data_IF_895052882316
#
_entry.id   IF_895052882316
#
_cell.length_a   1.000
_cell.length_b   1.000
_cell.length_c   1.000
_cell.angle_alpha   90.00
_cell.angle_beta   90.00
_cell.angle_gamma   90.00
#
_symmetry.space_group_name_H-M   'P 1'
#
loop_
_entity.id
_entity.type
_entity.pdbx_description
1 polymer ?
#
# COMPACT_ATOMS: atom_id res chain seq x y z
N UNK A 1 25.74 11.11 58.84
CA UNK A 1 24.09 10.77 58.38
C UNK A 1 23.98 10.79 56.73
N UNK A 2 24.42 11.81 56.30
CA UNK A 2 24.33 12.45 54.99
C UNK A 2 25.47 11.80 53.62
N UNK A 3 26.19 11.17 54.09
CA UNK A 3 27.04 10.55 53.63
C UNK A 3 26.54 8.95 53.06
N UNK A 4 25.21 8.47 54.13
CA UNK A 4 24.67 7.12 53.79
C UNK A 4 23.92 7.45 52.79
N UNK A 5 23.60 8.35 52.53
CA UNK A 5 21.98 8.95 52.20
C UNK A 5 22.14 8.53 50.24
N UNK A 6 23.76 9.62 50.18
CA UNK A 6 24.02 9.56 48.83
C UNK A 6 24.56 8.17 48.21
N UNK A 7 24.71 7.44 48.83
CA UNK A 7 25.14 6.01 48.30
C UNK A 7 23.68 5.17 48.06
N UNK A 8 22.52 5.10 48.78
CA UNK A 8 21.62 4.71 48.65
C UNK A 8 20.73 5.90 47.07
N UNK A 9 20.56 6.92 47.11
CA UNK A 9 20.03 7.12 46.16
C UNK A 9 21.25 7.26 44.64
N UNK A 10 22.44 6.78 44.77
CA UNK A 10 23.28 6.93 43.66
C UNK A 10 22.85 4.90 43.27
N UNK A 11 23.09 4.10 43.78
CA UNK A 11 22.52 3.10 43.81
C UNK A 11 21.26 2.55 43.01
N UNK A 12 20.20 3.48 43.76
CA UNK A 12 18.93 3.91 43.46
C UNK A 12 18.60 4.16 42.16
N UNK A 13 19.86 5.10 41.63
CA UNK A 13 19.20 5.31 39.99
C UNK A 13 20.50 4.82 39.18
N UNK A 14 21.21 3.71 39.61
CA UNK A 14 21.84 2.69 38.76
C UNK A 14 21.36 1.58 38.66
N UNK A 15 20.28 1.18 39.61
CA UNK A 15 19.42 0.27 38.89
C UNK A 15 17.77 0.46 38.75
N UNK A 16 17.81 1.75 38.90
CA UNK A 16 16.81 2.38 37.47
C UNK A 16 16.93 2.24 36.11
N UNK A 17 18.02 2.61 35.46
CA UNK A 17 18.43 2.71 34.12
C UNK A 17 18.62 0.92 33.88
N UNK A 18 18.22 -0.12 34.89
CA UNK A 18 19.31 -1.35 34.28
C UNK A 18 17.40 -1.88 33.58
N UNK A 19 16.70 -1.87 33.72
CA UNK A 19 15.10 -2.15 33.17
C UNK A 19 14.52 -1.58 31.63
N UNK A 20 14.11 -2.53 30.86
CA UNK A 20 13.79 -1.95 29.38
C UNK A 20 14.79 -1.83 28.56
N UNK A 21 15.41 -2.85 28.71
CA UNK A 21 16.15 -3.55 26.99
C UNK A 21 15.37 -4.53 26.63
N UNK A 22 14.41 -3.96 26.28
CA UNK A 22 13.33 -4.39 24.99
C UNK A 22 14.14 -5.03 23.66
N UNK A 23 14.57 -6.44 23.77
CA UNK A 23 15.09 -6.74 22.71
C UNK A 23 14.51 -6.51 21.35
N UNK A 24 14.91 -5.10 20.69
CA UNK A 24 14.44 -5.83 19.06
C UNK A 24 14.44 -6.82 18.55
N UNK A 25 13.65 -7.52 17.90
CA UNK A 25 14.23 -8.96 17.64
C UNK A 25 14.03 -8.38 16.28
N UNK A 26 15.03 -9.03 15.81
CA UNK A 26 15.30 -9.02 14.09
C UNK A 26 14.19 -9.40 13.21
N UNK A 27 13.96 -8.66 12.11
CA UNK A 27 13.04 -9.05 11.61
C UNK A 27 13.39 -9.43 10.07
N UNK A 28 12.76 -10.58 9.69
CA UNK A 28 13.56 -11.12 8.03
C UNK A 28 12.15 -10.70 6.78
N UNK A 29 13.26 -9.92 5.80
CA UNK A 29 11.93 -10.22 4.60
C UNK A 29 11.74 -11.22 4.07
N UNK A 30 10.87 -12.09 3.66
CA UNK A 30 10.99 -13.25 2.48
C UNK A 30 10.14 -13.34 1.26
N UNK A 31 10.50 -13.03 0.21
CA UNK A 31 9.48 -12.69 -1.16
C UNK A 31 9.38 -14.07 -1.74
N UNK A 32 7.83 -14.49 -1.57
CA UNK A 32 7.14 -15.71 -1.85
C UNK A 32 6.75 -15.27 -3.84
N UNK A 33 7.21 -16.07 -4.67
CA UNK A 33 7.12 -15.94 -5.96
C UNK A 33 5.61 -16.61 -5.81
N UNK A 34 4.23 -15.80 -6.75
CA UNK A 34 3.27 -16.34 -7.21
C UNK A 34 3.35 -16.11 -8.84
N UNK A 35 2.13 -17.11 -9.44
CA UNK A 35 1.75 -16.95 -10.56
C UNK A 35 1.21 -15.90 -11.29
N UNK A 36 2.13 -16.04 -12.42
CA UNK A 36 1.75 -14.42 -13.22
C UNK A 36 1.41 -15.57 -14.76
N UNK A 37 0.13 -14.74 -15.03
CA UNK A 37 -0.58 -15.19 -16.14
C UNK A 37 -0.24 -15.48 -17.53
N UNK A 38 0.06 -16.08 -18.26
CA UNK A 38 0.94 -15.02 -19.78
C UNK A 38 -0.25 -14.36 -20.66
N UNK A 39 -0.14 -13.55 -20.16
CA UNK A 39 -1.43 -12.60 -20.87
C UNK A 39 -0.99 -11.04 -21.34
N UNK A 40 -1.07 -10.14 -21.87
CA UNK A 40 -0.64 -8.69 -22.15
C UNK A 40 -1.34 -7.71 -20.98
N UNK A 41 -0.82 -8.21 -19.89
CA UNK A 41 -0.98 -7.15 -18.22
C UNK A 41 -0.14 -5.89 -18.79
N UNK A 42 0.12 -4.98 -19.67
CA UNK A 42 0.53 -3.67 -19.97
C UNK A 42 -0.36 -2.82 -19.59
N UNK A 43 -1.72 -2.81 -19.83
CA UNK A 43 -2.50 -2.25 -19.17
C UNK A 43 -2.80 -2.48 -17.77
N UNK A 44 -2.83 -1.32 -17.10
CA UNK A 44 -2.92 -1.31 -16.05
C UNK A 44 -4.42 -0.18 -15.05
N UNK A 45 -5.46 -0.71 -14.79
CA UNK A 45 -6.26 -0.43 -14.50
C UNK A 45 -6.29 0.76 -13.35
N UNK A 46 -7.22 1.47 -13.04
CA UNK A 46 -7.60 2.41 -11.75
C UNK A 46 -8.55 2.05 -10.96
N UNK A 47 -9.05 2.91 -10.46
CA UNK A 47 -10.24 3.25 -9.57
C UNK A 47 -10.31 4.21 -8.65
N UNK A 48 -11.32 4.74 -8.22
CA UNK A 48 -11.23 6.20 -7.50
C UNK A 48 -11.30 5.85 -6.08
N UNK A 49 -10.71 6.27 -5.07
CA UNK A 49 -10.46 5.63 -3.67
C UNK A 49 -12.07 5.88 -3.06
N UNK A 50 -12.58 7.12 -3.69
CA UNK A 50 -14.18 6.89 -3.14
C UNK A 50 -15.11 5.78 -3.40
N UNK A 51 -14.39 5.29 -4.17
CA UNK A 51 -15.70 4.12 -4.62
C UNK A 51 -15.84 3.11 -2.63
N UNK A 52 -14.66 3.40 -2.48
CA UNK A 52 -14.30 2.23 -0.58
C UNK A 52 -15.41 2.99 -0.17
N UNK A 53 -16.68 2.68 0.37
CA UNK A 53 -17.64 3.75 0.63
C UNK A 53 -17.91 2.78 2.05
N UNK A 54 -17.67 1.45 2.55
CA UNK A 54 -18.17 1.07 3.92
C UNK A 54 -17.06 0.79 4.63
N UNK A 55 -17.60 1.91 5.57
CA UNK A 55 -16.38 2.59 6.83
C UNK A 55 -16.04 1.55 7.62
N UNK A 56 -16.83 0.51 8.02
CA UNK A 56 -16.64 -0.71 8.96
C UNK A 56 -15.76 -0.96 8.34
N UNK A 57 -16.01 -1.67 6.77
CA UNK A 57 -14.45 -2.69 6.27
C UNK A 57 -12.91 -2.51 6.29
N UNK A 58 -12.65 -3.44 6.27
CA UNK A 58 -11.19 -3.89 6.31
C UNK A 58 -10.57 -3.07 4.95
N UNK A 59 -11.29 -2.66 4.32
CA UNK A 59 -10.28 -1.45 3.01
C UNK A 59 -11.09 -0.21 3.44
N UNK A 60 -11.81 0.42 4.25
CA UNK A 60 -12.04 1.64 4.46
C UNK A 60 -10.97 1.89 5.25
N UNK A 61 -10.73 0.90 6.73
CA UNK A 61 -9.89 1.21 7.78
C UNK A 61 -8.54 1.05 7.19
N UNK A 62 -7.97 0.26 6.62
CA UNK A 62 -6.68 0.54 6.18
C UNK A 62 -6.45 1.34 5.57
N UNK A 63 -7.21 2.14 4.32
CA UNK A 63 -6.90 3.32 3.84
C UNK A 63 -6.81 4.54 4.78
N UNK A 64 -7.84 4.90 5.54
CA UNK A 64 -8.48 6.11 6.35
C UNK A 64 -6.84 5.94 7.72
N UNK A 65 -6.30 4.76 7.87
CA UNK A 65 -5.64 4.68 8.81
C UNK A 65 -4.08 4.77 7.89
N UNK A 66 -3.81 3.97 7.20
CA UNK A 66 -2.24 3.61 6.90
C UNK A 66 -1.93 4.81 5.20
N UNK A 67 -2.93 4.96 4.72
CA UNK A 67 -1.97 5.51 3.46
C UNK A 67 -3.03 7.37 3.21
N UNK A 68 -2.27 7.80 1.92
CA UNK A 68 -2.31 8.58 1.72
C UNK A 68 -2.12 8.99 0.16
N UNK A 69 -2.50 10.36 -0.26
CA UNK A 69 -2.39 10.11 -1.77
C UNK A 69 -1.08 11.07 -2.16
N UNK A 70 -0.08 10.72 -2.95
CA UNK A 70 1.04 11.55 -3.76
C UNK A 70 0.68 12.43 -4.27
N UNK A 71 1.99 13.27 -5.28
CA UNK A 71 2.01 13.99 -6.13
C UNK A 71 0.95 13.99 -7.29
N UNK A 72 1.33 12.47 -7.47
CA UNK A 72 0.78 12.24 -8.72
C UNK A 72 -0.42 11.52 -8.89
N UNK A 73 -1.49 11.53 -7.39
CA UNK A 73 -2.71 11.60 -7.25
C UNK A 73 -3.00 9.92 -7.12
N UNK A 74 -1.87 8.92 -6.70
CA UNK A 74 -1.92 7.45 -6.46
C UNK A 74 -1.74 7.39 -5.00
N UNK A 75 -2.62 6.31 -4.59
CA UNK A 75 -2.92 6.47 -2.94
C UNK A 75 -1.76 5.40 -2.31
N UNK A 76 -1.04 5.69 -1.67
CA UNK A 76 0.40 5.01 -1.23
C UNK A 76 0.36 5.03 0.50
N UNK A 77 1.19 3.73 0.30
CA UNK A 77 1.21 3.40 2.09
C UNK A 77 2.45 3.56 2.52
N UNK A 78 3.09 3.38 3.88
CA UNK A 78 4.29 3.78 4.08
C UNK A 78 5.24 2.50 3.42
N UNK A 79 6.47 2.49 3.17
CA UNK A 79 7.54 1.44 2.96
C UNK A 79 8.22 0.83 4.28
N UNK A 80 8.69 -0.43 4.03
CA UNK A 80 9.54 -0.58 5.18
C UNK A 80 11.25 -0.12 5.37
N UNK A 81 10.97 0.85 5.74
CA UNK A 81 12.54 1.46 5.05
C UNK A 81 13.93 0.59 5.92
N UNK A 82 13.00 0.77 7.15
CA UNK A 82 14.07 -0.13 8.10
C UNK A 82 14.61 -1.26 7.70
N UNK A 83 13.76 -2.37 7.19
CA UNK A 83 13.87 -3.65 6.57
C UNK A 83 14.30 -3.55 4.95
N UNK A 84 14.71 -2.22 4.58
CA UNK A 84 15.23 -2.41 3.46
C UNK A 84 14.74 -2.42 1.86
N UNK A 85 13.44 -1.97 2.46
CA UNK A 85 12.13 -1.62 1.18
C UNK A 85 11.97 -0.14 1.09
N UNK A 86 12.92 0.29 0.22
CA UNK A 86 13.09 2.14 0.31
C UNK A 86 12.03 2.43 -0.22
N UNK A 87 10.86 2.00 -1.16
CA UNK A 87 10.05 2.43 -2.06
C UNK A 87 8.31 2.37 -1.55
N UNK A 88 8.14 3.49 -0.97
CA UNK A 88 6.53 3.34 -1.20
C UNK A 88 5.72 1.89 -1.18
N UNK A 89 4.62 1.72 -1.45
CA UNK A 89 3.80 0.96 -1.99
C UNK A 89 2.61 1.54 -2.14
N UNK A 90 1.85 1.18 -3.35
CA UNK A 90 1.03 1.56 -4.36
C UNK A 90 -0.34 1.00 -3.68
N UNK A 91 -1.62 1.56 -3.24
CA UNK A 91 -2.67 0.89 -3.24
C UNK A 91 -3.00 0.30 -4.47
N UNK A 92 -3.44 -1.34 -3.98
CA UNK A 92 -4.14 -1.48 -5.28
C UNK A 92 -4.97 -2.85 -5.40
N UNK A 93 -6.22 -3.22 -5.95
CA UNK A 93 -6.71 -4.12 -5.84
C UNK A 93 -6.40 -5.29 -6.46
N UNK A 94 -6.64 -6.46 -6.67
CA UNK A 94 -5.85 -7.56 -7.17
C UNK A 94 -7.11 -8.58 -7.04
N UNK A 95 -6.91 -10.09 -7.81
CA UNK A 95 -7.79 -10.77 -8.11
C UNK A 95 -7.47 -11.75 -6.86
N UNK A 96 -8.65 -12.23 -6.29
CA UNK A 96 -8.42 -13.53 -4.82
C UNK A 96 -7.61 -14.44 -5.08
N UNK A 97 -6.64 -14.43 -6.59
CA UNK A 97 -5.84 -15.82 -6.54
C UNK A 97 -4.17 -14.97 -5.53
N UNK A 98 -4.24 -13.70 -5.83
CA UNK A 98 -3.06 -13.05 -4.83
C UNK A 98 -3.10 -13.13 -3.87
N UNK A 99 -4.28 -13.11 -3.25
CA UNK A 99 -5.08 -12.89 -1.67
C UNK A 99 -6.13 -11.80 -1.23
N UNK A 100 -6.67 -11.93 -0.07
CA UNK A 100 -7.96 -11.60 0.14
C UNK A 100 -7.62 -11.10 1.60
N UNK A 101 -6.41 -10.41 1.85
CA UNK A 101 -6.31 -9.86 3.16
C UNK A 101 -5.68 -8.74 3.36
N UNK A 102 -6.04 -7.61 3.23
CA UNK A 102 -6.29 -6.17 2.82
C UNK A 102 -4.52 -6.03 3.97
N UNK A 103 -3.73 -5.55 3.49
CA UNK A 103 -2.58 -4.81 4.44
C UNK A 103 -1.33 -6.14 3.44
N UNK A 104 -1.75 -7.37 2.65
CA UNK A 104 -0.61 -7.99 1.98
C UNK A 104 0.34 -6.44 0.90
N UNK A 105 1.24 -7.01 1.01
CA UNK A 105 2.59 -6.33 0.33
C UNK A 105 2.71 -7.36 -0.64
N UNK A 106 3.29 -6.81 -1.52
CA UNK A 106 4.08 -7.45 -2.95
C UNK A 106 4.99 -6.32 -3.64
N UNK A 107 6.25 -6.94 -4.35
CA UNK A 107 7.05 -6.65 -4.83
C UNK A 107 6.52 -7.28 -6.44
N UNK A 108 6.28 -6.37 -7.35
CA UNK A 108 5.84 -6.22 -8.79
C UNK A 108 6.98 -5.85 -9.59
N UNK A 109 7.49 -7.18 -10.49
CA UNK A 109 8.25 -6.89 -11.79
C UNK A 109 7.71 -6.23 -12.98
N UNK A 110 8.24 -5.49 -13.98
CA UNK A 110 7.42 -5.49 -15.24
C UNK A 110 9.02 -6.22 -16.62
N UNK A 111 8.02 -6.26 -17.61
CA UNK A 111 9.15 -6.73 -18.54
C UNK A 111 10.24 -5.88 -19.22
N UNK A 112 9.94 -4.64 -18.75
CA UNK A 112 10.61 -3.48 -19.02
C UNK A 112 11.75 -3.37 -17.60
N UNK A 113 11.74 -4.57 -16.98
CA UNK A 113 12.68 -4.30 -16.07
C UNK A 113 12.61 -3.28 -14.54
N UNK A 114 11.32 -2.79 -14.41
CA UNK A 114 10.76 -1.83 -13.86
C UNK A 114 10.69 -2.73 -12.48
N UNK A 115 10.58 -2.58 -11.09
CA UNK A 115 10.37 -3.17 -9.94
C UNK A 115 9.57 -1.57 -8.96
N UNK A 116 7.94 -2.39 -8.82
CA UNK A 116 7.76 -1.11 -7.73
C UNK A 116 6.77 -2.22 -6.60
N UNK A 117 6.62 -1.35 -5.62
CA UNK A 117 5.79 -2.46 -4.63
C UNK A 117 4.55 -1.98 -4.18
N UNK A 118 3.79 -2.90 -4.10
CA UNK A 118 2.27 -2.78 -3.92
C UNK A 118 1.66 -3.37 -2.53
N UNK A 119 0.11 -2.72 -1.87
CA UNK A 119 -0.02 -3.07 -0.61
C UNK A 119 -1.84 -3.69 -1.11
N UNK A 120 -2.23 -4.80 -0.56
CA UNK A 120 -3.66 -4.97 -1.28
C UNK A 120 -5.05 -4.41 -0.13
N UNK A 121 -5.52 -3.04 -0.42
CA UNK A 121 -6.70 -2.44 -0.05
C UNK A 121 -7.80 -3.07 -0.43
N UNK A 122 -8.01 -2.97 -1.76
CA UNK A 122 -9.28 -4.29 -1.89
C UNK A 122 -9.26 -5.11 -3.14
N UNK A 123 -10.28 -5.77 -3.07
CA UNK A 123 -10.33 -7.08 -3.65
C UNK A 123 -11.04 -7.40 -5.28
N UNK A 124 -10.49 -7.61 -6.20
CA UNK A 124 -11.50 -7.81 -7.58
C UNK A 124 -12.68 -8.75 -7.48
N UNK A 125 -13.71 -8.23 -8.10
CA UNK A 125 -15.33 -9.68 -7.67
C UNK A 125 -14.73 -10.51 -8.28
N UNK A 126 -14.96 -12.45 -8.08
CA UNK A 126 -13.76 -12.97 -9.13
C UNK A 126 -14.87 -13.32 -9.86
N UNK A 127 -16.45 -12.89 -10.11
CA UNK A 127 -17.14 -12.53 -11.43
C UNK A 127 -16.41 -11.81 -12.06
N UNK A 128 -15.70 -10.56 -12.36
CA UNK A 128 -14.94 -9.75 -12.58
C UNK A 128 -13.92 -10.13 -13.02
N UNK A 129 -13.07 -11.18 -12.88
CA UNK A 129 -11.83 -12.16 -12.96
C UNK A 129 -11.76 -13.20 -13.87
N UNK A 130 -10.71 -13.59 -14.62
CA UNK A 130 -10.45 -14.78 -14.76
C UNK A 130 -10.75 -16.29 -14.36
N UNK A 131 -11.40 -17.45 -14.73
CA UNK A 131 -11.44 -18.43 -13.92
C UNK A 131 -10.46 -19.15 -12.97
N UNK A 132 -9.33 -18.57 -13.02
CA UNK A 132 -7.79 -18.60 -11.51
C UNK A 132 -7.99 -17.60 -10.71
N UNK A 133 -8.62 -16.40 -10.98
CA UNK A 133 -8.85 -14.78 -10.10
C UNK A 133 -7.47 -14.08 -10.18
N UNK A 134 -6.60 -14.40 -11.52
CA UNK A 134 -5.47 -13.04 -11.66
C UNK A 134 -5.66 -12.29 -12.29
N UNK A 135 -6.29 -12.00 -13.17
CA UNK A 135 -6.82 -10.85 -13.84
C UNK A 135 -8.21 -10.45 -14.11
N UNK A 136 -8.53 -9.06 -14.38
CA UNK A 136 -9.43 -8.26 -14.53
C UNK A 136 -10.14 -9.33 -16.05
N UNK A 137 -11.48 -9.48 -16.87
CA UNK A 137 -11.42 -9.98 -17.74
C UNK A 137 -11.67 -9.11 -19.20
N UNK A 138 -12.00 -7.91 -18.57
CA UNK A 138 -12.32 -6.33 -19.47
C UNK A 138 -10.77 -6.10 -20.07
N UNK A 139 -9.89 -5.91 -18.98
CA UNK A 139 -8.84 -5.45 -19.87
C UNK A 139 -7.60 -5.88 -19.28
N UNK A 140 -7.67 -7.73 -18.82
CA UNK A 140 -6.72 -8.43 -18.57
C UNK A 140 -5.43 -7.51 -17.80
N UNK A 141 -5.82 -6.75 -16.70
CA UNK A 141 -5.45 -6.10 -15.67
C UNK A 141 -5.34 -7.18 -14.54
N UNK A 142 -3.61 -7.42 -13.98
CA UNK A 142 -3.89 -8.35 -12.87
C UNK A 142 -4.10 -7.02 -11.38
N UNK A 143 -3.35 -5.79 -11.74
CA UNK A 143 -3.76 -5.29 -10.39
C UNK A 143 -4.71 -4.05 -10.99
N UNK A 144 -5.30 -3.37 -10.09
CA UNK A 144 -5.99 -1.59 -10.66
C UNK A 144 -5.43 -1.12 -9.92
N UNK A 145 -5.02 0.12 -10.02
CA UNK A 145 -4.59 1.16 -8.82
C UNK A 145 -5.59 1.92 -8.12
N UNK A 146 -5.18 1.77 -7.24
CA UNK A 146 -6.12 3.18 -6.16
C UNK A 146 -5.53 4.83 -6.45
N UNK A 147 -6.99 5.54 -6.43
CA UNK A 147 -6.06 6.93 -6.94
C UNK A 147 -7.06 7.44 -6.26
N UNK A 148 -6.78 9.16 -6.62
CA UNK A 148 -7.61 10.17 -6.59
C UNK A 148 -7.78 10.97 -7.85
N UNK A 149 -9.11 10.39 -8.00
CA UNK A 149 -10.29 11.00 -9.35
C UNK A 149 -10.84 12.35 -8.81
N UNK A 150 -11.33 12.30 -7.69
CA UNK A 150 -12.52 13.46 -6.99
C UNK A 150 -11.86 15.03 -7.15
N UNK A 151 -11.89 15.71 -8.17
CA UNK A 151 -12.23 17.11 -7.77
C UNK A 151 -13.04 17.41 -6.42
N UNK A 152 -12.70 18.32 -5.26
CA UNK A 152 -13.52 18.39 -4.11
C UNK A 152 -14.12 19.81 -4.93
N UNK A 153 -15.79 19.63 -4.53
CA UNK A 153 -16.56 20.98 -4.58
C UNK A 153 -16.76 21.26 -3.09
N UNK A 154 -16.65 22.54 -3.29
CA UNK A 154 -16.97 23.11 -2.15
C UNK A 154 -18.66 23.59 -2.02
N UNK A 155 -19.60 23.26 -1.86
CA UNK A 155 -20.82 24.44 -2.09
C UNK A 155 -21.03 25.26 -0.44
N UNK A 156 -22.08 25.85 -0.92
CA UNK A 156 -22.57 27.14 0.21
C UNK A 156 -22.71 26.48 1.55
N UNK A 157 -23.00 24.99 1.63
CA UNK A 157 -23.04 24.82 3.19
C UNK A 157 -21.68 24.05 3.59
N UNK A 158 -20.60 24.29 3.11
CA UNK A 158 -19.10 23.73 2.70
C UNK A 158 -18.92 22.65 1.95
N UNK A 159 -18.22 21.44 2.75
CA UNK A 159 -17.91 20.38 2.35
C UNK A 159 -18.72 19.22 1.93
N UNK A 160 -18.97 19.09 0.32
CA UNK A 160 -19.89 18.05 -0.33
C UNK A 160 -18.65 16.66 -0.71
N UNK A 161 -19.05 15.78 0.88
CA UNK A 161 -17.91 14.26 0.47
C UNK A 161 -16.51 13.95 0.36
N UNK A 162 -16.70 12.55 1.46
CA UNK A 162 -15.33 12.17 1.55
C UNK A 162 -13.76 12.72 1.39
N UNK A 163 -13.86 13.77 2.82
CA UNK A 163 -12.09 13.82 2.95
C UNK A 163 -11.45 12.62 3.98
N UNK A 164 -11.12 11.77 3.91
CA UNK A 164 -10.72 10.77 4.77
C UNK A 164 -9.14 10.31 4.68
N UNK A 165 -8.80 10.47 3.38
CA UNK A 165 -7.32 10.27 3.45
C UNK A 165 -6.92 11.86 3.09
N UNK A 166 -5.44 11.49 3.85
CA UNK A 166 -4.54 12.90 3.64
C UNK A 166 -4.15 13.37 2.29
N UNK A 167 -4.29 14.49 2.28
CA UNK A 167 -4.03 15.34 0.84
C UNK A 167 -5.24 14.86 0.01
N UNK A 168 -6.25 14.50 -0.09
CA UNK A 168 -7.15 14.18 -1.18
C UNK A 168 -7.81 15.29 -2.08
N UNK A 169 -8.15 16.46 -1.30
CA UNK A 169 -8.70 17.54 -1.83
C UNK A 169 -7.93 18.52 -3.15
N UNK A 170 -6.39 18.19 -2.97
CA UNK A 170 -5.05 19.17 -3.44
C UNK A 170 -4.83 18.54 -4.67
N UNK A 171 -4.82 16.80 -4.91
CA UNK A 171 -3.72 16.39 -5.54
C UNK A 171 -4.84 14.99 -6.21
N UNK A 172 -5.03 15.05 -7.86
CA UNK A 172 -5.66 14.19 -8.38
C UNK A 172 -4.47 13.78 -9.53
N UNK A 173 -5.43 12.13 -9.65
CA UNK A 173 -4.42 11.59 -10.58
C UNK A 173 -4.07 12.04 -11.90
N UNK A 174 -2.36 11.82 -12.44
CA UNK A 174 -1.78 12.43 -13.09
C UNK A 174 -2.21 12.32 -14.50
N UNK A 175 -2.55 13.46 -14.84
CA UNK A 175 -2.90 13.63 -16.29
C UNK A 175 -2.63 12.42 -17.55
N UNK A 176 -1.81 12.03 -17.54
CA UNK A 176 -1.47 11.30 -18.73
C UNK A 176 -1.88 9.60 -18.10
N UNK A 177 -2.34 9.93 -16.78
CA UNK A 177 -2.74 8.57 -16.58
C UNK A 177 -4.48 8.40 -16.72
N UNK A 178 -4.89 9.51 -16.20
CA UNK A 178 -6.23 9.94 -16.76
C UNK A 178 -6.59 10.37 -18.29
N UNK A 179 -5.99 10.69 -19.02
CA UNK A 179 -6.21 10.58 -20.21
C UNK A 179 -6.19 9.24 -21.43
N UNK A 180 -5.17 8.41 -20.84
CA UNK A 180 -4.79 7.22 -21.30
C UNK A 180 -5.87 6.12 -20.81
N UNK A 181 -6.11 6.19 -19.33
CA UNK A 181 -7.08 5.27 -18.37
C UNK A 181 -6.22 4.37 -18.27
N UNK A 182 -4.49 4.48 -18.11
CA UNK A 182 -4.03 3.63 -17.67
C UNK A 182 -2.53 4.02 -17.37
N UNK A 183 -2.31 3.75 -15.92
CA UNK A 183 -1.19 3.75 -15.64
C UNK A 183 -0.03 3.48 -15.96
N UNK A 184 -0.26 2.82 -17.37
CA UNK A 184 1.29 1.97 -17.92
C UNK A 184 1.70 2.95 -18.39
N UNK A 185 1.18 4.18 -18.68
CA UNK A 185 1.71 5.59 -19.22
C UNK A 185 2.70 6.24 -18.06
N UNK A 186 2.82 6.08 -17.07
CA UNK A 186 3.61 6.27 -15.90
C UNK A 186 4.43 5.52 -15.69
N UNK A 187 6.13 6.17 -15.67
CA UNK A 187 7.26 5.63 -15.29
C UNK A 187 7.55 5.90 -13.75
N UNK A 188 7.46 4.32 -12.81
CA UNK A 188 8.26 3.37 -13.22
C UNK A 188 7.42 2.58 -13.48
N UNK A 189 5.69 2.55 -14.16
CA UNK A 189 4.72 1.41 -13.82
C UNK A 189 4.40 0.89 -15.47
N UNK A 190 5.28 1.12 -16.40
CA UNK A 190 5.40 0.91 -17.86
C UNK A 190 5.97 -0.32 -17.81
N UNK A 191 5.11 -1.62 -18.75
CA UNK A 191 5.31 -2.60 -19.10
C UNK A 191 4.50 -3.45 -18.53
N UNK A 192 4.78 -5.03 -19.43
CA UNK A 192 3.39 -6.28 -18.62
C UNK A 192 4.23 -6.71 -17.43
N UNK A 193 3.13 -7.54 -16.78
CA UNK A 193 3.83 -7.74 -15.66
C UNK A 193 4.38 -9.22 -15.33
N UNK A 194 6.05 -9.26 -15.26
CA UNK A 194 6.54 -10.96 -15.66
C UNK A 194 6.68 -11.06 -14.20
N UNK A 195 6.46 -10.45 -13.14
CA UNK A 195 6.72 -11.50 -11.70
C UNK A 195 6.14 -10.61 -10.75
N UNK A 196 5.29 -11.29 -9.68
CA UNK A 196 4.32 -10.81 -8.24
C UNK A 196 5.23 -11.84 -7.48
N UNK A 197 5.35 -11.26 -6.00
CA UNK A 197 6.62 -11.71 -4.77
C UNK A 197 5.50 -11.06 -3.88
N UNK A 198 5.07 -11.95 -3.21
CA UNK A 198 4.01 -11.57 -1.80
C UNK A 198 5.36 -11.17 -1.17
N UNK A 199 5.41 -10.26 -0.23
CA UNK A 199 6.59 -9.80 0.67
C UNK A 199 5.56 -10.26 2.51
N UNK A 200 6.19 -11.00 3.08
CA UNK A 200 6.29 -11.36 4.12
C UNK A 200 7.55 -11.10 5.31
N UNK A 201 6.78 -10.77 6.46
CA UNK A 201 8.03 -10.30 7.73
C UNK A 201 7.88 -11.31 8.70
N UNK A 202 8.88 -12.16 9.21
CA UNK A 202 8.84 -13.04 10.24
C UNK A 202 9.71 -12.29 11.42
N UNK A 203 9.61 -12.77 12.32
CA UNK A 203 10.74 -12.81 13.73
C UNK A 203 11.79 -14.24 13.21
N UNK A 204 12.87 -13.29 13.76
CA UNK A 204 13.95 -14.44 13.70
C UNK A 204 14.18 -14.85 15.20
#
# INVERSE_FOLDING_TARGET
MLKSLRKYILAAFIMLTAVFTASAQAMTVTYTELGVPNIDSSFKSYMDYGCITAENSPQYKYLDKWCWIDYDGFVRCNAEKELGITSDYYAVAMGSYYGTEIGTKYRVTTDTGNVFYCVLVDCKDNSDTNCTNQYGTDNYDILEFIVNTYQYKINENGRENKQYLYNSENVLINTMVSQFGSANVYMPLNGKIVSVEKITFSEV
#
